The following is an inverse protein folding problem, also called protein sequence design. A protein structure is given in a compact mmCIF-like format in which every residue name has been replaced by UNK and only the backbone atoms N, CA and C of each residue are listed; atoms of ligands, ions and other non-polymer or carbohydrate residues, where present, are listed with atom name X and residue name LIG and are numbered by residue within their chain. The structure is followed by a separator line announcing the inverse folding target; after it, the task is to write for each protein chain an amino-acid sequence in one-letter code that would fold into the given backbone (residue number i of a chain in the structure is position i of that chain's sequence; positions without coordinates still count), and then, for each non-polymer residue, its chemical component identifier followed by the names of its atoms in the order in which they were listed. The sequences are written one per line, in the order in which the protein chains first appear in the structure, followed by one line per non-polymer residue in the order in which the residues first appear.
data_IF_412710302623
#
_entry.id   IF_412710302623
#
_cell.length_a   1.000
_cell.length_b   1.000
_cell.length_c   1.000
_cell.angle_alpha   90.00
_cell.angle_beta   90.00
_cell.angle_gamma   90.00
#
_symmetry.space_group_name_H-M   'P 1'
#
loop_
_entity.id
_entity.type
_entity.pdbx_description
1 polymer ?
#
# COMPACT_ATOMS: atom_id res chain seq x y z
N UNK A 1 11.43 -24.64 -5.57
CA UNK A 1 11.71 -23.73 -6.69
C UNK A 1 12.38 -24.43 -7.72
N UNK A 2 12.23 -24.97 -8.38
CA UNK A 2 13.39 -26.31 -9.04
C UNK A 2 14.10 -25.05 -9.71
N UNK A 3 15.62 -25.18 -9.43
CA UNK A 3 16.74 -24.38 -10.28
C UNK A 3 16.52 -24.98 -11.75
N UNK A 4 16.10 -26.21 -11.90
CA UNK A 4 15.54 -26.55 -13.40
C UNK A 4 14.91 -25.97 -14.68
N UNK A 5 14.04 -25.45 -13.82
CA UNK A 5 12.47 -24.62 -14.49
C UNK A 5 12.70 -22.93 -14.96
N UNK A 6 14.06 -22.33 -13.89
CA UNK A 6 14.20 -20.91 -13.41
C UNK A 6 15.11 -21.09 -14.75
N UNK A 7 16.47 -21.54 -14.96
CA UNK A 7 16.99 -22.12 -15.94
C UNK A 7 16.55 -22.20 -17.09
N UNK A 8 15.81 -23.08 -17.08
CA UNK A 8 14.90 -23.26 -18.78
C UNK A 8 14.04 -22.29 -19.32
N UNK A 9 13.52 -21.17 -18.35
CA UNK A 9 13.12 -19.63 -18.80
C UNK A 9 13.71 -18.79 -19.10
N UNK A 10 15.29 -18.88 -18.22
CA UNK A 10 16.01 -17.89 -19.06
C UNK A 10 16.78 -18.22 -20.51
N UNK A 11 17.21 -19.24 -20.15
CA UNK A 11 17.29 -20.27 -21.28
C UNK A 11 16.39 -19.56 -22.73
N UNK A 12 15.43 -20.11 -22.44
CA UNK A 12 14.26 -19.56 -23.76
C UNK A 12 14.31 -18.55 -24.16
N UNK A 13 14.57 -17.09 -22.72
CA UNK A 13 14.94 -15.57 -23.50
C UNK A 13 15.90 -15.55 -23.86
N UNK A 14 17.08 -16.01 -23.27
CA UNK A 14 18.36 -15.85 -24.52
C UNK A 14 18.58 -16.12 -25.57
N UNK A 15 17.69 -17.25 -26.04
CA UNK A 15 17.06 -18.38 -27.30
C UNK A 15 16.43 -17.68 -28.06
N UNK A 16 15.59 -16.53 -27.24
CA UNK A 16 14.64 -15.73 -28.18
C UNK A 16 15.82 -14.73 -29.14
N UNK A 17 15.90 -14.64 -30.63
CA UNK A 17 16.40 -13.49 -31.39
C UNK A 17 16.40 -12.28 -30.96
N UNK A 18 16.41 -11.79 -30.12
CA UNK A 18 16.57 -10.34 -29.59
C UNK A 18 17.68 -10.22 -29.33
N UNK A 19 18.57 -9.51 -29.71
CA UNK A 19 19.73 -8.44 -29.53
C UNK A 19 19.56 -7.85 -28.34
N UNK A 20 19.98 -8.09 -27.25
CA UNK A 20 20.00 -7.31 -26.04
C UNK A 20 21.58 -6.46 -25.98
N UNK A 21 21.46 -5.36 -26.09
CA UNK A 21 22.69 -4.72 -25.84
C UNK A 21 23.41 -5.11 -24.12
N UNK A 22 24.32 -5.33 -24.34
CA UNK A 22 25.09 -5.93 -23.28
C UNK A 22 25.63 -4.66 -22.92
N UNK A 23 25.36 -3.24 -23.09
CA UNK A 23 26.20 -2.44 -22.21
C UNK A 23 25.87 -1.69 -21.05
N UNK A 24 24.91 -2.28 -20.23
CA UNK A 24 24.67 -1.58 -19.10
C UNK A 24 24.02 -3.11 -18.39
N UNK A 25 24.13 -2.63 -16.77
CA UNK A 25 23.68 -3.82 -16.12
C UNK A 25 22.37 -3.96 -16.26
N UNK A 26 22.26 -5.40 -16.48
CA UNK A 26 20.95 -6.12 -16.84
C UNK A 26 20.52 -6.74 -15.28
N UNK A 27 19.35 -6.24 -14.99
CA UNK A 27 18.20 -7.31 -13.26
C UNK A 27 17.67 -8.12 -14.21
N UNK A 28 17.58 -9.42 -13.55
CA UNK A 28 16.46 -10.40 -13.56
C UNK A 28 15.61 -10.52 -12.56
N UNK A 29 14.49 -10.19 -12.60
CA UNK A 29 13.73 -10.36 -11.23
C UNK A 29 12.56 -11.79 -11.75
N UNK A 30 12.97 -13.24 -10.77
CA UNK A 30 12.51 -14.22 -10.86
C UNK A 30 10.97 -14.37 -9.86
N UNK A 31 10.31 -13.84 -10.39
CA UNK A 31 8.47 -14.04 -9.24
C UNK A 31 8.41 -15.62 -9.72
N UNK A 32 8.05 -16.49 -8.16
CA UNK A 32 7.06 -17.45 -8.86
C UNK A 32 5.65 -17.05 -8.66
N UNK A 33 5.12 -17.55 -9.44
CA UNK A 33 3.66 -17.49 -9.66
C UNK A 33 3.11 -18.71 -9.05
N UNK A 34 2.47 -18.79 -7.55
CA UNK A 34 1.52 -19.92 -6.89
C UNK A 34 0.36 -19.96 -8.02
N UNK A 35 -0.15 -21.07 -8.58
CA UNK A 35 -1.05 -20.94 -9.33
C UNK A 35 -2.15 -21.51 -7.99
N UNK A 36 -3.28 -20.18 -8.16
CA UNK A 36 -4.15 -20.64 -6.47
C UNK A 36 -4.79 -21.93 -6.43
N UNK A 37 -4.92 -22.90 -6.02
CA UNK A 37 -5.85 -23.90 -6.17
C UNK A 37 -7.17 -23.39 -5.28
N UNK A 38 -7.97 -22.56 -5.18
CA UNK A 38 -9.04 -21.97 -5.01
C UNK A 38 -9.78 -20.65 -5.62
N UNK A 39 -11.04 -20.02 -4.47
CA UNK A 39 -11.54 -18.61 -4.69
C UNK A 39 -11.00 -17.50 -3.67
N UNK A 40 -9.49 -17.93 -3.48
CA UNK A 40 -9.25 -16.60 -3.06
C UNK A 40 -8.19 -15.13 -3.39
N UNK A 41 -7.80 -14.51 -2.65
CA UNK A 41 -7.05 -13.05 -2.86
C UNK A 41 -6.41 -13.65 -3.99
N UNK A 42 -6.68 -13.03 -5.19
CA UNK A 42 -5.34 -13.15 -6.61
C UNK A 42 -4.84 -12.63 -6.74
N UNK A 43 -3.23 -13.06 -6.67
CA UNK A 43 -2.29 -11.84 -7.33
C UNK A 43 -2.33 -11.60 -8.64
N UNK A 44 -1.75 -10.59 -8.96
CA UNK A 44 -1.17 -9.97 -10.22
C UNK A 44 -0.64 -10.71 -11.34
N UNK A 45 -1.63 -10.87 -11.67
CA UNK A 45 -0.35 -11.95 -12.83
C UNK A 45 -0.99 -11.48 -14.42
N UNK A 46 -1.99 -10.81 -14.41
CA UNK A 46 -1.45 -10.41 -15.80
C UNK A 46 -1.64 -8.61 -16.23
N UNK A 47 -0.79 -8.19 -16.07
CA UNK A 47 -1.21 -6.89 -16.39
C UNK A 47 -1.53 -6.36 -17.60
N UNK A 48 -1.31 -6.45 -18.55
CA UNK A 48 -2.59 -6.39 -20.21
C UNK A 48 -3.08 -6.59 -21.03
N UNK A 49 -4.48 -6.36 -21.77
CA UNK A 49 -4.98 -7.52 -22.42
C UNK A 49 -6.51 -7.24 -22.05
N UNK A 50 -7.43 -7.51 -22.54
CA UNK A 50 -8.83 -7.84 -21.57
C UNK A 50 -8.89 -8.97 -20.63
N UNK A 51 -9.62 -8.43 -19.59
CA UNK A 51 -9.41 -9.08 -18.28
C UNK A 51 -8.41 -9.00 -17.79
N UNK A 52 -6.96 -8.17 -17.52
CA UNK A 52 -6.35 -8.36 -16.65
C UNK A 52 -6.58 -8.05 -15.66
N UNK A 53 -5.46 -8.32 -14.51
CA UNK A 53 -5.26 -8.64 -13.13
C UNK A 53 -5.54 -6.91 -12.35
N UNK A 54 -5.08 -5.85 -13.02
CA UNK A 54 -5.34 -4.63 -12.95
C UNK A 54 -6.91 -4.05 -13.02
N UNK A 55 -7.46 -4.46 -13.92
CA UNK A 55 -9.05 -3.92 -13.98
C UNK A 55 -9.85 -5.06 -13.00
N UNK A 56 -9.44 -6.54 -12.95
CA UNK A 56 -10.56 -7.19 -11.88
C UNK A 56 -10.00 -6.96 -10.30
N UNK A 57 -8.84 -6.45 -10.08
CA UNK A 57 -8.68 -6.08 -8.69
C UNK A 57 -9.63 -4.56 -8.40
N UNK A 58 -10.19 -4.81 -7.69
CA UNK A 58 -11.16 -3.84 -6.73
C UNK A 58 -9.95 -2.87 -5.87
N UNK A 59 -8.95 -3.20 -5.32
CA UNK A 59 -7.99 -2.48 -4.98
C UNK A 59 -7.20 -1.63 -5.27
N UNK A 60 -7.11 -1.63 -6.65
CA UNK A 60 -6.92 -1.03 -7.67
C UNK A 60 -7.62 0.17 -8.60
N UNK A 61 -7.32 1.17 -8.80
CA UNK A 61 -8.06 1.92 -9.55
C UNK A 61 -7.31 3.23 -10.33
N UNK A 62 -7.69 2.55 -11.32
CA UNK A 62 -6.88 2.88 -13.07
C UNK A 62 -7.79 3.77 -13.55
N UNK A 63 -6.79 4.58 -14.19
CA UNK A 63 -8.12 5.90 -15.64
C UNK A 63 -7.35 6.33 -16.53
N UNK A 64 -7.49 5.99 -17.53
CA UNK A 64 -6.71 6.33 -18.79
C UNK A 64 -6.73 7.74 -18.86
N UNK A 65 -5.41 8.20 -19.17
CA UNK A 65 -5.26 9.31 -19.45
C UNK A 65 -3.86 9.27 -19.89
N UNK A 66 -3.59 10.16 -21.01
CA UNK A 66 -2.27 10.76 -21.97
C UNK A 66 -0.99 11.21 -20.64
N UNK A 67 -1.53 12.62 -19.66
CA UNK A 67 -1.16 12.97 -19.23
C UNK A 67 -1.36 12.95 -17.91
N UNK A 68 -2.72 13.04 -17.17
CA UNK A 68 -2.85 13.04 -16.15
C UNK A 68 -3.11 11.86 -14.76
N UNK A 69 -2.90 10.65 -15.68
CA UNK A 69 -3.00 9.54 -14.59
C UNK A 69 -2.75 9.58 -13.28
N UNK A 70 -0.93 10.35 -13.27
CA UNK A 70 -0.20 10.44 -11.70
C UNK A 70 -1.56 11.18 -10.97
N UNK A 71 -1.58 12.29 -11.31
CA UNK A 71 -2.41 13.57 -10.16
C UNK A 71 -3.74 12.88 -10.37
N UNK A 72 -4.17 12.11 -10.83
CA UNK A 72 -5.60 11.71 -10.98
C UNK A 72 -5.53 10.36 -9.86
N UNK A 73 -4.53 9.85 -9.98
CA UNK A 73 -4.01 8.44 -8.92
C UNK A 73 -3.92 9.64 -7.43
N UNK A 74 -3.36 10.12 -7.22
CA UNK A 74 -3.06 10.82 -6.29
C UNK A 74 -4.32 11.51 -5.60
N UNK A 75 -5.33 12.06 -6.64
CA UNK A 75 -6.13 12.34 -6.05
C UNK A 75 -7.17 11.25 -5.41
N UNK A 76 -7.35 10.41 -6.01
CA UNK A 76 -8.12 9.33 -5.44
C UNK A 76 -7.55 8.76 -4.03
N UNK A 77 -6.08 8.49 -4.15
CA UNK A 77 -5.45 7.73 -2.60
C UNK A 77 -5.81 8.60 -1.86
N UNK A 78 -5.56 10.29 -2.08
CA UNK A 78 -5.70 11.25 -1.40
C UNK A 78 -7.41 11.29 -0.52
N UNK A 79 -8.35 11.22 -1.14
CA UNK A 79 -9.20 11.49 -1.00
C UNK A 79 -9.87 10.32 0.05
N UNK A 80 -9.22 8.93 -0.23
CA UNK A 80 -9.35 7.65 0.52
C UNK A 80 -8.76 7.98 1.68
N UNK A 81 -7.72 8.76 2.23
CA UNK A 81 -7.62 9.42 3.73
C UNK A 81 -7.91 10.14 4.20
N UNK A 82 -9.06 11.20 3.63
CA UNK A 82 -9.95 11.63 4.01
C UNK A 82 -11.20 11.09 5.02
N UNK A 83 -11.55 11.75 6.38
CA UNK A 83 -12.72 11.61 7.15
C UNK A 83 -14.35 12.01 6.30
N UNK A 84 -15.20 10.89 6.19
CA UNK A 84 -15.98 10.47 5.90
C UNK A 84 -16.87 11.66 6.44
N UNK A 85 -17.91 12.17 6.06
CA UNK A 85 -18.79 13.21 6.61
C UNK A 85 -20.01 13.34 6.31
N UNK A 86 -20.90 13.31 6.94
CA UNK A 86 -22.71 13.92 6.45
C UNK A 86 -22.73 14.95 5.50
N UNK A 87 -23.68 15.17 4.55
CA UNK A 87 -24.04 16.17 3.68
C UNK A 87 -23.97 17.67 4.89
N UNK A 88 -24.90 17.31 5.93
CA UNK A 88 -25.05 18.38 6.76
C UNK A 88 -23.81 18.92 7.23
N UNK A 89 -23.26 18.05 8.51
CA UNK A 89 -21.64 18.20 8.35
C UNK A 89 -20.90 19.05 7.29
N UNK A 90 -20.97 18.63 6.53
CA UNK A 90 -20.05 18.97 5.01
C UNK A 90 -20.34 20.65 4.99
N UNK A 91 -22.09 20.97 5.24
CA UNK A 91 -22.02 22.14 4.53
C UNK A 91 -22.09 22.99 5.97
N UNK A 92 -22.15 22.81 7.14
CA UNK A 92 -21.41 23.59 8.35
C UNK A 92 -20.31 24.04 8.52
N UNK A 93 -19.23 23.06 8.04
CA UNK A 93 -17.70 23.13 7.81
C UNK A 93 -17.24 23.64 6.94
N UNK A 94 -18.25 23.95 5.79
CA UNK A 94 -17.50 24.29 4.47
C UNK A 94 -18.62 25.90 4.11
N UNK A 95 -19.48 26.34 5.03
CA UNK A 95 -20.46 27.56 4.82
C UNK A 95 -19.85 28.54 4.75
N UNK A 96 -18.66 29.19 5.39
CA UNK A 96 -18.23 30.52 5.01
C UNK A 96 -17.06 30.11 4.40
N UNK A 97 -16.45 28.73 3.83
CA UNK A 97 -15.15 29.10 2.98
C UNK A 97 -15.79 29.25 1.31
N UNK A 98 -15.28 29.97 0.53
CA UNK A 98 -15.63 30.32 -0.58
C UNK A 98 -14.59 29.44 -1.62
N UNK A 99 -13.63 28.90 -1.39
CA UNK A 99 -12.91 28.23 -1.91
C UNK A 99 -13.93 26.52 -3.03
N UNK A 100 -12.90 26.58 -4.04
CA UNK A 100 -13.74 25.29 -4.70
C UNK A 100 -13.67 23.91 -4.25
N UNK A 101 -14.30 22.57 -4.39
CA UNK A 101 -14.28 21.58 -3.68
C UNK A 101 -13.21 20.97 -3.13
N UNK A 102 -11.63 21.48 -4.11
CA UNK A 102 -10.80 20.67 -3.73
C UNK A 102 -9.86 21.36 -2.81
N UNK A 103 -10.34 22.50 -2.71
CA UNK A 103 -9.50 23.50 -2.05
C UNK A 103 -10.22 23.12 -0.35
N UNK A 104 -11.40 22.98 -0.23
CA UNK A 104 -12.17 22.63 0.94
C UNK A 104 -11.62 21.44 1.53
N UNK A 105 -11.59 20.42 0.55
CA UNK A 105 -11.04 18.95 0.53
C UNK A 105 -9.85 18.72 1.63
N UNK A 106 -8.75 19.88 0.69
CA UNK A 106 -7.28 19.79 1.21
C UNK A 106 -7.54 20.81 2.44
N UNK A 107 -8.05 21.56 2.42
CA UNK A 107 -8.22 22.13 3.61
C UNK A 107 -8.72 21.55 5.06
N UNK A 108 -9.81 20.96 5.25
CA UNK A 108 -10.42 20.08 6.17
C UNK A 108 -10.16 19.02 6.38
N UNK A 109 -9.65 18.02 5.65
CA UNK A 109 -9.57 16.45 5.72
C UNK A 109 -10.78 15.83 6.07
N UNK A 110 -11.36 16.37 4.98
CA UNK A 110 -12.78 16.25 5.36
C UNK A 110 -13.51 15.72 3.73
N UNK A 111 -14.87 14.77 3.53
CA UNK A 111 -15.52 14.68 2.62
C UNK A 111 -16.72 14.43 2.27
N UNK A 112 -17.73 14.56 1.95
CA UNK A 112 -18.96 13.99 1.59
C UNK A 112 -19.08 12.53 1.28
N UNK A 113 -19.51 11.63 0.87
CA UNK A 113 -19.66 10.28 0.81
C UNK A 113 -19.22 10.27 -1.17
N UNK A 114 -20.66 11.55 -1.15
CA UNK A 114 -21.21 10.97 -2.59
C UNK A 114 -20.11 12.03 -3.39
N UNK A 115 -19.59 12.71 -3.07
CA UNK A 115 -18.21 13.73 -3.57
C UNK A 115 -17.08 12.51 -4.31
N UNK A 116 -16.73 11.67 -3.04
CA UNK A 116 -15.55 10.49 -2.85
C UNK A 116 -16.05 9.45 -4.45
N UNK A 117 -17.65 8.90 -4.18
CA UNK A 117 -18.05 8.01 -5.32
C UNK A 117 -18.33 8.68 -6.52
N UNK A 118 -18.17 9.91 -6.93
CA UNK A 118 -18.37 11.19 -7.90
C UNK A 118 -16.38 10.56 -8.16
N UNK A 119 -15.78 10.85 -7.76
CA UNK A 119 -14.20 10.88 -8.18
C UNK A 119 -13.78 9.55 -8.46
N UNK A 120 -14.38 8.34 -7.54
CA UNK A 120 -13.75 7.26 -8.15
C UNK A 120 -14.63 6.34 -8.98
N UNK A 121 -16.24 6.46 -9.09
CA UNK A 121 -16.75 5.70 -9.86
C UNK A 121 -17.82 6.16 -10.95
N UNK A 122 -17.88 7.58 -10.99
CA UNK A 122 -19.18 8.09 -12.03
C UNK A 122 -18.40 9.37 -12.89
N UNK A 123 -17.50 9.82 -12.01
CA UNK A 123 -16.88 11.27 -12.91
C UNK A 123 -15.58 11.43 -13.12
N UNK A 124 -15.37 10.37 -14.26
CA UNK A 124 -13.62 10.96 -15.02
C UNK A 124 -13.66 12.60 -14.85
N UNK A 125 -14.55 13.96 -15.01
CA UNK A 125 -14.62 15.07 -15.25
C UNK A 125 -13.87 15.57 -13.60
N UNK A 126 -14.45 15.00 -12.98
CA UNK A 126 -14.28 15.34 -11.68
C UNK A 126 -13.30 15.07 -10.99
N UNK A 127 -12.75 13.42 -10.80
CA UNK A 127 -11.50 13.48 -11.59
C UNK A 127 -10.28 14.39 -11.54
N UNK A 128 -10.89 14.06 -12.85
CA UNK A 128 -9.52 15.28 -13.84
C UNK A 128 -9.70 16.81 -13.01
N UNK A 129 -10.71 17.34 -12.84
CA UNK A 129 -10.86 18.67 -12.05
C UNK A 129 -10.14 18.99 -11.08
N UNK A 130 -10.22 18.14 -9.54
CA UNK A 130 -9.73 17.20 -8.23
C UNK A 130 -7.75 17.40 -9.12
N UNK A 131 -7.92 16.63 -9.75
CA UNK A 131 -6.40 16.48 -10.72
C UNK A 131 -5.88 17.59 -10.94
N UNK A 132 -6.56 18.49 -11.68
CA UNK A 132 -6.27 19.72 -12.26
C UNK A 132 -5.44 21.63 -11.32
N UNK A 133 -6.41 21.15 -10.00
CA UNK A 133 -6.44 21.86 -9.04
C UNK A 133 -5.14 21.19 -8.09
N UNK A 134 -5.32 20.27 -8.26
CA UNK A 134 -3.59 19.67 -7.39
C UNK A 134 -1.61 19.89 -8.33
N UNK A 135 -2.41 19.83 -9.46
CA UNK A 135 -1.46 20.15 -10.36
C UNK A 135 -1.15 21.79 -10.28
N UNK A 136 -1.91 22.60 -9.76
CA UNK A 136 -1.95 24.00 -10.36
C UNK A 136 -1.24 23.92 -8.72
N UNK A 137 -1.39 23.71 -7.79
CA UNK A 137 -1.05 23.79 -6.27
C UNK A 137 0.42 23.72 -6.18
N UNK A 138 0.61 22.12 -6.77
CA UNK A 138 2.12 21.83 -7.36
C UNK A 138 2.77 22.47 -8.06
N UNK A 139 2.35 23.13 -8.67
CA UNK A 139 3.51 23.92 -9.41
C UNK A 139 3.43 23.04 -10.75
N UNK A 140 2.68 22.20 -11.34
CA UNK A 140 3.40 20.96 -12.29
C UNK A 140 2.22 20.95 -13.29
N UNK A 141 2.66 21.08 -14.49
CA UNK A 141 2.13 21.43 -15.74
C UNK A 141 1.31 19.59 -16.27
N UNK A 142 0.05 20.45 -16.81
CA UNK A 142 -0.62 19.18 -17.14
C UNK A 142 -1.01 18.68 -18.73
N UNK A 143 0.36 19.82 -19.60
CA UNK A 143 0.03 19.22 -21.01
C UNK A 143 1.08 18.10 -21.24
N UNK A 144 1.87 17.92 -20.28
CA UNK A 144 2.84 16.45 -20.26
C UNK A 144 2.43 15.68 -19.14
N UNK A 145 3.01 13.83 -19.14
CA UNK A 145 2.92 13.39 -18.14
C UNK A 145 3.87 13.72 -17.00
N UNK A 146 3.37 13.07 -15.78
CA UNK A 146 3.88 13.41 -14.88
C UNK A 146 5.27 12.84 -14.72
N UNK A 147 6.50 13.15 -13.73
CA UNK A 147 7.14 12.12 -13.85
C UNK A 147 7.40 11.67 -12.12
N UNK A 148 8.18 10.85 -11.98
CA UNK A 148 8.36 10.27 -10.33
C UNK A 148 8.97 11.52 -9.79
N UNK A 149 9.86 12.53 -9.94
CA UNK A 149 10.51 13.78 -9.30
C UNK A 149 9.52 14.41 -8.89
N UNK A 150 8.65 14.71 -9.75
CA UNK A 150 6.99 15.57 -9.43
C UNK A 150 6.42 14.97 -7.97
N UNK A 151 6.41 13.85 -8.13
CA UNK A 151 5.93 13.36 -6.61
C UNK A 151 5.79 14.22 -5.26
N UNK A 152 7.39 14.71 -5.19
CA UNK A 152 7.39 15.58 -4.35
C UNK A 152 7.16 16.43 -3.83
N UNK A 153 6.23 17.00 -4.98
CA UNK A 153 5.51 18.62 -5.21
C UNK A 153 4.20 18.01 -4.58
N UNK A 154 3.59 17.19 -5.06
CA UNK A 154 2.58 16.75 -4.74
C UNK A 154 1.96 16.59 -3.53
N UNK A 155 3.29 15.77 -2.75
CA UNK A 155 3.26 15.11 -1.23
C UNK A 155 3.59 16.36 -0.32
N UNK A 156 3.82 17.71 -0.55
CA UNK A 156 3.55 19.14 -0.05
C UNK A 156 2.53 19.58 0.00
N UNK A 157 1.58 19.79 -1.11
CA UNK A 157 0.12 19.95 -1.31
C UNK A 157 -0.69 19.59 -0.61
N UNK A 158 -0.61 17.61 -0.44
CA UNK A 158 -1.56 16.95 0.27
C UNK A 158 -0.88 16.52 1.80
N UNK A 159 -0.10 16.77 1.95
CA UNK A 159 0.82 16.43 3.14
C UNK A 159 0.65 14.80 3.57
N UNK A 160 0.95 14.25 2.65
CA UNK A 160 1.18 12.61 2.57
C UNK A 160 2.34 12.04 2.36
N UNK A 161 2.95 11.21 2.44
CA UNK A 161 4.01 10.48 1.75
C UNK A 161 3.17 9.43 1.09
N UNK A 162 3.62 9.86 -0.42
CA UNK A 162 3.45 8.92 -1.53
C UNK A 162 4.93 7.88 -2.05
N UNK A 163 4.24 6.65 -2.06
CA UNK A 163 5.36 5.32 -1.97
C UNK A 163 4.63 4.75 -3.87
N UNK A 164 5.72 4.54 -4.70
CA UNK A 164 5.40 3.57 -6.14
C UNK A 164 5.98 2.50 -5.81
N UNK A 165 4.89 2.05 -6.19
CA UNK A 165 5.11 0.04 -6.40
C UNK A 165 5.26 0.05 -7.97
N UNK A 166 5.88 -0.19 -8.85
CA UNK A 166 6.82 -0.84 -10.06
C UNK A 166 6.36 -1.98 -10.35
N UNK A 167 4.99 -2.02 -11.55
CA UNK A 167 4.54 -3.28 -11.87
C UNK A 167 6.15 -4.44 -12.76
N UNK A 168 6.55 -3.41 -13.23
CA UNK A 168 8.30 -4.24 -14.28
C UNK A 168 8.63 -4.54 -13.54
N UNK A 169 9.01 -4.22 -12.08
CA UNK A 169 10.02 -4.70 -11.28
C UNK A 169 9.67 -5.56 -10.06
N UNK A 170 7.90 -5.92 -10.35
CA UNK A 170 7.99 -7.30 -9.60
C UNK A 170 7.07 -7.01 -8.38
N UNK A 171 6.48 -5.62 -8.54
CA UNK A 171 5.61 -4.91 -7.42
C UNK A 171 6.99 -4.78 -6.16
N UNK A 172 7.88 -4.23 -6.59
CA UNK A 172 8.96 -4.08 -6.09
C UNK A 172 8.29 -2.12 -5.89
N UNK A 173 8.98 -1.73 -4.43
CA UNK A 173 9.39 -0.31 -4.37
C UNK A 173 10.16 0.70 -4.42
N UNK A 174 10.05 1.73 -5.41
CA UNK A 174 10.74 2.33 -6.40
C UNK A 174 11.03 3.30 -5.81
N UNK A 175 10.09 4.08 -5.03
CA UNK A 175 9.64 5.31 -4.36
C UNK A 175 9.68 5.49 -3.23
N UNK A 176 10.00 5.49 -1.60
CA UNK A 176 9.86 5.61 -0.26
C UNK A 176 9.80 7.30 -0.43
N UNK A 177 8.97 8.21 -0.43
CA UNK A 177 9.20 9.52 -0.01
C UNK A 177 9.57 10.02 1.18
N UNK A 178 9.59 11.13 1.62
CA UNK A 178 9.61 11.67 3.05
C UNK A 178 9.15 10.68 4.36
N UNK A 179 9.32 10.60 5.25
CA UNK A 179 8.92 9.58 6.15
C UNK A 179 7.66 10.53 6.65
N UNK A 180 6.02 10.20 6.37
CA UNK A 180 5.08 10.27 7.12
C UNK A 180 4.08 9.69 7.85
N UNK A 181 3.80 10.49 8.89
CA UNK A 181 2.43 9.18 9.31
C UNK A 181 1.47 8.63 8.75
N UNK A 182 0.66 9.32 7.54
CA UNK A 182 -0.32 8.63 6.65
C UNK A 182 0.83 8.69 5.48
N UNK A 183 0.16 7.47 4.93
CA UNK A 183 1.13 6.89 3.43
C UNK A 183 -0.03 6.27 2.73
N UNK A 184 -0.17 6.59 1.30
CA UNK A 184 -0.35 6.25 0.02
C UNK A 184 0.28 5.45 -0.79
N UNK A 185 -0.25 4.89 -1.74
CA UNK A 185 0.36 3.67 -2.41
C UNK A 185 -0.13 4.15 -3.91
N UNK A 186 0.95 4.30 -5.10
CA UNK A 186 0.25 4.58 -6.23
C UNK A 186 1.61 3.00 -6.82
N UNK A 187 0.49 2.11 -7.86
CA UNK A 187 1.03 1.37 -8.99
C UNK A 187 1.64 2.11 -10.16
N UNK A 188 2.82 2.12 -10.37
CA UNK A 188 3.53 2.02 -11.69
C UNK A 188 3.37 1.26 -12.92
N UNK A 189 2.47 1.01 -13.64
CA UNK A 189 2.31 0.35 -14.92
C UNK A 189 3.59 0.63 -15.97
N UNK A 190 4.82 -0.04 -16.46
CA UNK A 190 5.56 0.59 -17.32
C UNK A 190 4.90 -0.32 -18.47
N UNK A 191 4.88 0.24 -19.91
CA UNK A 191 5.01 -0.61 -20.95
C UNK A 191 5.95 -0.52 -21.97
N UNK A 192 6.11 -0.74 -22.96
CA UNK A 192 7.04 -0.05 -24.19
C UNK A 192 6.52 1.11 -24.70
N UNK A 193 4.99 1.18 -24.89
CA UNK A 193 4.40 1.71 -25.21
C UNK A 193 3.68 3.26 -24.70
N UNK A 194 4.00 2.88 -23.21
CA UNK A 194 3.07 3.98 -22.05
C UNK A 194 3.65 3.64 -20.72
N UNK A 195 3.40 4.99 -20.18
CA UNK A 195 3.38 5.06 -18.58
C UNK A 195 2.33 5.11 -18.06
N UNK A 196 2.00 4.19 -17.16
CA UNK A 196 0.57 5.02 -16.20
C UNK A 196 0.83 4.33 -14.67
N UNK A 197 -0.01 5.48 -14.02
CA UNK A 197 -0.07 5.29 -12.75
C UNK A 197 -1.51 5.06 -12.39
N UNK A 198 -2.20 4.16 -11.41
CA UNK A 198 -3.23 3.47 -11.21
C UNK A 198 -3.21 4.05 -9.64
N UNK A 199 -4.27 3.96 -8.93
CA UNK A 199 -4.05 4.36 -7.55
C UNK A 199 -4.50 3.31 -6.86
N UNK A 200 -3.54 2.47 -5.42
CA UNK A 200 -3.65 1.73 -4.44
C UNK A 200 -4.77 2.13 -3.66
N UNK A 201 -6.09 1.73 -3.51
CA UNK A 201 -6.96 2.07 -2.49
C UNK A 201 -7.26 0.97 -1.54
N UNK A 202 -6.44 -0.06 -1.48
CA UNK A 202 -6.23 -1.16 -0.36
C UNK A 202 -4.66 -1.63 -0.33
N UNK A 203 -4.36 -1.38 0.20
CA UNK A 203 -2.61 -2.04 0.24
C UNK A 203 -2.57 -4.02 0.39
N UNK A 204 -3.29 -4.51 1.64
CA UNK A 204 -3.33 -5.49 1.01
C UNK A 204 -4.18 -6.37 0.63
N UNK A 205 -5.00 -5.76 -0.18
CA UNK A 205 -5.73 -6.01 -1.59
C UNK A 205 -5.34 -6.09 -2.71
N UNK A 206 -4.28 -5.47 -2.54
CA UNK A 206 -2.97 -4.98 -3.60
C UNK A 206 -1.69 -6.03 -3.64
N UNK A 207 -1.47 -6.76 -2.33
CA UNK A 207 -0.80 -8.14 -2.19
C UNK A 207 -1.34 -9.10 -1.73
N UNK A 208 -2.52 -9.21 -1.71
CA UNK A 208 -3.21 -10.65 -1.87
C UNK A 208 -3.35 -10.86 -0.38
N UNK A 209 -2.87 -10.08 0.85
CA UNK A 209 -2.18 -10.69 1.66
C UNK A 209 -3.57 -10.44 3.28
N UNK A 210 -3.74 -10.54 4.15
CA UNK A 210 -4.29 -10.48 5.50
C UNK A 210 -3.68 -9.05 6.19
N UNK A 211 -2.69 -9.16 6.15
CA UNK A 211 -2.06 -8.11 6.47
C UNK A 211 -1.08 -7.09 5.98
N UNK A 212 -0.38 -5.93 6.27
CA UNK A 212 0.72 -5.14 5.64
C UNK A 212 1.50 -4.60 6.23
N UNK A 213 2.60 -4.65 6.52
CA UNK A 213 3.61 -3.47 7.37
C UNK A 213 4.04 -2.12 6.73
N UNK A 214 3.23 -1.03 7.36
CA UNK A 214 3.35 -0.38 6.57
C UNK A 214 4.96 0.49 7.11
N UNK A 215 6.15 -0.30 7.50
CA UNK A 215 7.57 0.15 8.14
C UNK A 215 8.42 -0.54 7.41
N UNK A 216 7.93 -2.11 7.26
CA UNK A 216 9.17 -3.01 6.64
C UNK A 216 8.37 -2.92 5.33
N UNK A 217 7.30 -2.08 4.98
CA UNK A 217 6.81 -2.23 3.83
C UNK A 217 6.62 -4.00 3.38
N UNK A 218 6.00 -4.90 3.98
CA UNK A 218 5.88 -6.33 3.94
C UNK A 218 4.43 -6.92 4.34
N UNK A 219 3.91 -7.76 3.02
CA UNK A 219 2.54 -8.24 3.44
C UNK A 219 2.83 -9.49 4.43
N UNK A 220 2.09 -9.57 5.21
CA UNK A 220 1.78 -10.80 6.21
C UNK A 220 0.16 -11.27 6.46
N UNK A 221 0.71 -13.19 6.54
CA UNK A 221 -1.10 -13.45 6.78
C UNK A 221 -1.73 -13.66 8.15
N UNK A 222 -0.61 -13.22 9.04
CA UNK A 222 -0.82 -12.98 10.69
C UNK A 222 -0.08 -12.48 11.62
N UNK A 223 -0.81 -12.09 12.71
CA UNK A 223 -0.20 -11.07 13.13
C UNK A 223 0.95 -11.16 13.96
N UNK A 224 0.93 -12.56 14.67
CA UNK A 224 1.74 -13.70 15.23
C UNK A 224 2.71 -14.14 14.45
N UNK A 225 3.24 -13.88 13.29
CA UNK A 225 4.37 -14.26 12.24
C UNK A 225 5.28 -13.08 11.76
N UNK A 226 4.86 -12.21 12.02
CA UNK A 226 5.42 -10.95 11.30
C UNK A 226 5.99 -10.13 12.67
N UNK A 227 6.98 -10.40 12.36
CA UNK A 227 8.30 -9.61 13.28
C UNK A 227 9.09 -8.62 12.84
N UNK A 228 9.22 -7.61 12.77
CA UNK A 228 10.04 -5.89 12.23
C UNK A 228 10.68 -5.02 13.70
N UNK A 229 11.00 -3.90 13.05
CA UNK A 229 11.72 -2.78 14.24
C UNK A 229 10.20 -2.93 15.02
N UNK A 230 9.04 -2.57 14.35
CA UNK A 230 7.99 -1.51 15.04
C UNK A 230 7.09 -2.93 15.37
N UNK A 231 6.77 -4.25 14.14
CA UNK A 231 5.92 -4.65 14.89
C UNK A 231 6.55 -6.13 15.53
N UNK A 232 5.43 -6.49 16.28
CA UNK A 232 6.36 -7.57 17.51
C UNK A 232 5.33 -8.94 17.79
N UNK A 233 5.32 -10.12 17.66
CA UNK A 233 4.89 -11.09 17.70
C UNK A 233 4.73 -11.59 18.72
N UNK A 234 5.35 -11.08 19.79
CA UNK A 234 5.01 -11.67 21.75
C UNK A 234 3.56 -10.64 22.29
N UNK A 235 3.59 -9.30 21.52
CA UNK A 235 2.29 -8.59 21.70
C UNK A 235 1.42 -8.51 21.14
N UNK A 236 1.66 -8.94 19.87
CA UNK A 236 1.12 -8.67 18.23
C UNK A 236 0.72 -7.21 17.62
N UNK A 237 1.56 -6.09 18.81
CA UNK A 237 1.42 -4.65 18.42
C UNK A 237 2.49 -4.09 17.09
N UNK A 238 1.81 -3.03 16.87
CA UNK A 238 2.34 -2.59 14.96
C UNK A 238 3.29 -1.14 15.39
N UNK A 239 3.19 -1.25 17.02
CA UNK A 239 4.04 -0.12 17.69
C UNK A 239 5.08 -0.53 18.91
N UNK A 240 6.04 -0.89 18.76
CA UNK A 240 6.31 -1.92 19.80
C UNK A 240 7.82 -2.17 19.28
N UNK A 241 8.78 -1.35 19.90
CA UNK A 241 9.66 -1.18 19.57
C UNK A 241 10.93 -1.56 20.21
N UNK A 242 12.47 -2.36 20.09
CA UNK A 242 13.22 -2.81 21.31
C UNK A 242 13.53 -1.94 22.44
N UNK A 243 13.88 -1.39 22.95
CA UNK A 243 14.38 -1.09 24.22
C UNK A 243 15.31 -1.83 24.88
N UNK A 244 16.39 -0.94 25.75
CA UNK A 244 17.68 -1.46 26.20
C UNK A 244 16.71 -2.51 27.64
N UNK A 245 16.15 -2.18 28.05
CA UNK A 245 15.23 -3.13 29.06
C UNK A 245 14.52 -3.99 28.39
N UNK A 246 14.43 -5.17 28.14
CA UNK A 246 13.65 -6.06 27.96
C UNK A 246 13.57 -7.21 28.97
N UNK A 247 11.90 -8.01 28.93
CA UNK A 247 11.20 -8.82 30.05
C UNK A 247 11.46 -9.91 30.00
N UNK A 248 11.47 -10.85 30.13
CA UNK A 248 11.84 -13.00 30.12
C UNK A 248 9.67 -12.44 31.28
N UNK A 249 9.19 -13.02 30.38
CA UNK A 249 7.51 -13.45 30.77
C UNK A 249 7.89 -15.01 31.50
N UNK A 250 7.66 -15.45 32.82
CA UNK A 250 7.93 -16.20 33.26
C UNK A 250 6.55 -17.79 32.69
N UNK A 251 5.20 -17.03 32.62
CA UNK A 251 4.38 -18.08 32.15
C UNK A 251 4.23 -18.47 30.52
N UNK A 252 4.48 -17.71 29.56
CA UNK A 252 4.55 -18.18 28.41
C UNK A 252 6.33 -18.54 27.76
N UNK A 253 6.96 -17.72 28.28
CA UNK A 253 8.59 -17.93 28.52
C UNK A 253 9.24 -17.15 27.17
N UNK A 254 8.24 -16.42 26.67
CA UNK A 254 8.81 -15.57 25.73
C UNK A 254 9.28 -13.86 26.00
N UNK A 255 10.48 -13.40 25.06
CA UNK A 255 10.85 -12.00 25.55
C UNK A 255 10.02 -10.99 24.98
N UNK A 256 9.58 -10.14 25.59
CA UNK A 256 9.18 -8.72 25.57
C UNK A 256 10.03 -7.66 25.55
N UNK A 257 9.90 -7.12 24.61
CA UNK A 257 11.19 -6.13 23.87
C UNK A 257 11.06 -4.85 24.52
N UNK A 258 10.05 -4.42 25.77
CA UNK A 258 10.15 -3.13 26.68
C UNK A 258 9.17 -3.42 27.41
N UNK A 259 9.11 -2.70 28.90
CA UNK A 259 8.28 -2.57 29.81
C UNK A 259 6.57 -2.90 29.16
N UNK A 260 6.52 -1.58 27.77
CA UNK A 260 5.20 -1.83 27.53
C UNK A 260 4.76 -2.85 26.44
N UNK A 261 5.48 -3.06 26.03
CA UNK A 261 5.61 -4.07 25.36
C UNK A 261 5.04 -5.89 26.11
N UNK A 262 5.83 -5.55 27.34
CA UNK A 262 4.96 -7.12 28.83
C UNK A 262 3.67 -6.42 29.11
N UNK A 263 3.26 -4.87 29.24
CA UNK A 263 1.79 -4.99 29.47
C UNK A 263 1.12 -5.09 28.43
N UNK A 264 1.14 -4.62 27.45
CA UNK A 264 0.30 -5.30 25.84
C UNK A 264 0.86 -6.85 26.11
N UNK A 265 1.09 -8.00 26.32
CA UNK A 265 1.38 -8.86 26.31
C UNK A 265 0.30 -9.51 27.03
N UNK A 266 -0.03 -8.98 28.68
CA UNK A 266 -0.66 -9.48 29.51
C UNK A 266 -1.78 -8.83 29.64
N UNK A 267 -2.11 -7.59 28.67
CA UNK A 267 -3.69 -7.37 28.61
C UNK A 267 -4.49 -7.75 28.12
N UNK A 268 -5.85 -8.20 28.80
CA UNK A 268 -7.26 -8.79 28.77
C UNK A 268 -7.70 -8.58 27.16
N UNK A 269 -7.87 -9.06 26.19
CA UNK A 269 -8.53 -8.65 24.65
C UNK A 269 -9.87 -9.25 24.94
N UNK A 270 -11.03 -8.44 25.07
CA UNK A 270 -12.04 -8.81 24.63
C UNK A 270 -12.65 -9.21 23.33
N UNK A 271 -13.01 -10.61 23.29
CA UNK A 271 -13.83 -10.87 22.02
C UNK A 271 -15.63 -11.07 21.98
N UNK A 272 -15.92 -10.73 20.87
CA UNK A 272 -17.47 -10.35 21.02
C UNK A 272 -17.83 -11.68 20.89
N UNK A 273 -17.35 -12.69 20.52
CA UNK A 273 -18.01 -14.71 21.11
C UNK A 273 -16.41 -14.66 21.17
N UNK A 274 -16.54 -15.25 22.39
CA UNK A 274 -15.87 -16.29 23.19
C UNK A 274 -15.09 -15.58 24.48
N UNK A 275 -14.46 -16.47 24.84
CA UNK A 275 -13.68 -15.87 26.45
C UNK A 275 -12.40 -14.81 26.17
N UNK A 276 -12.52 -13.87 26.98
CA UNK A 276 -10.85 -12.97 26.88
C UNK A 276 -10.28 -13.73 26.99
N UNK A 277 -9.04 -13.39 26.32
CA UNK A 277 -7.79 -13.83 26.40
C UNK A 277 -6.97 -12.56 26.51
N UNK A 278 -5.05 -13.31 27.17
CA UNK A 278 -4.31 -12.58 26.34
C UNK A 278 -3.52 -13.01 25.54
N UNK A 279 -1.93 -12.00 24.87
CA UNK A 279 -1.10 -12.73 24.02
C UNK A 279 -0.49 -13.79 24.90
N UNK A 280 -0.34 -13.50 25.85
CA UNK A 280 0.73 -14.42 27.10
C UNK A 280 0.07 -16.19 26.54
N UNK A 281 -1.46 -16.69 26.38
CA UNK A 281 -1.71 -17.54 26.59
C UNK A 281 -1.77 -18.25 25.28
N UNK A 282 -1.49 -17.51 24.50
CA UNK A 282 -1.68 -18.15 22.60
C UNK A 282 -0.53 -19.13 22.50
N UNK A 283 0.89 -18.68 23.17
CA UNK A 283 2.09 -19.35 22.09
C UNK A 283 3.18 -19.06 23.73
N UNK A 284 3.33 -20.47 24.27
CA UNK A 284 4.29 -20.89 25.08
C UNK A 284 5.86 -21.58 24.30
N UNK A 285 6.87 -20.76 24.45
CA UNK A 285 7.89 -21.13 24.25
C UNK A 285 8.48 -22.26 25.24
N UNK A 286 9.09 -23.32 24.41
CA UNK A 286 9.70 -24.37 25.19
C UNK A 286 10.97 -23.77 26.05
N UNK A 287 10.94 -23.95 27.66
CA UNK A 287 12.34 -23.62 28.32
C UNK A 287 13.65 -24.60 27.72
N UNK A 288 13.38 -25.82 26.97
CA UNK A 288 14.49 -27.00 26.85
C UNK A 288 14.79 -26.94 25.20
N UNK A 289 13.90 -26.60 24.52
CA UNK A 289 14.32 -26.72 22.85
C UNK A 289 14.21 -24.99 22.40
N UNK A 290 13.53 -24.33 23.21
CA UNK A 290 13.18 -22.84 22.95
C UNK A 290 12.18 -22.88 21.19
N UNK A 291 11.38 -23.78 20.96
CA UNK A 291 10.73 -23.92 20.18
C UNK A 291 9.20 -23.23 20.48
N UNK A 292 8.38 -22.58 19.87
CA UNK A 292 7.11 -21.88 20.34
C UNK A 292 6.29 -23.55 19.47
#
# INVERSE_FOLDING_TARGET
MDASTVMDEIGKVLQSNEELPVDDSFSVTVGRIDIPSGGGRVGITKLMGENNSIERKRSIISRSSETMCMPMAISICFLKTCRTVSPGEWKTLTSEDKGCMADKVLKYRSIPMWFYRHVTDKGRKTCINFAKRLCELADVSTDKPCNIKEIERFEKVVDLQILVISAKLGNKFIRIGRKQTEKVFLYLIETDECKHFAAIVSITGFFSSNHFCTHCLKPYSDKGTHSCETTCTVCCSSNCILTDTTLSCRACNRTCRSIACFQRHMEEKIVKKGPSYTECEKIYQCKTCKKF
#
